data_IF_601599349636
#
_entry.id   IF_601599349636
#
_cell.length_a   1.000
_cell.length_b   1.000
_cell.length_c   1.000
_cell.angle_alpha   90.00
_cell.angle_beta   90.00
_cell.angle_gamma   90.00
#
_symmetry.space_group_name_H-M   'P 1'
#
loop_
_entity.id
_entity.type
_entity.pdbx_description
1 polymer ?
#
# COMPACT_ATOMS: atom_id res chain seq x y z
N UNK A 1 -2.22 7.38 28.08
CA UNK A 1 -2.12 7.19 26.42
C UNK A 1 -1.86 8.74 26.59
N UNK A 2 -1.16 8.93 25.51
CA UNK A 2 -0.65 10.07 24.80
C UNK A 2 -1.71 10.93 24.20
N UNK A 3 -1.82 12.37 24.85
CA UNK A 3 -2.80 13.32 24.51
C UNK A 3 -3.13 13.18 22.91
N UNK A 4 -2.24 13.22 21.90
CA UNK A 4 -2.39 12.84 20.65
C UNK A 4 -2.86 11.90 20.56
N UNK A 5 -2.46 10.25 20.73
CA UNK A 5 -3.41 9.44 20.49
C UNK A 5 -5.27 9.28 21.43
N UNK A 6 -5.68 10.32 22.59
CA UNK A 6 -6.04 9.95 23.36
C UNK A 6 -7.47 10.51 21.99
N UNK A 7 -6.84 12.02 21.78
CA UNK A 7 -7.39 12.95 20.21
C UNK A 7 -7.61 12.40 18.71
N UNK A 8 -6.85 11.20 18.54
CA UNK A 8 -7.20 10.64 17.18
C UNK A 8 -8.23 9.25 17.98
N UNK A 9 -8.26 8.99 19.42
CA UNK A 9 -9.33 8.12 19.71
C UNK A 9 -10.85 8.81 19.17
N UNK A 10 -10.74 9.92 20.16
CA UNK A 10 -11.83 10.49 20.25
C UNK A 10 -12.48 10.88 18.90
N UNK A 11 -11.61 11.18 17.78
CA UNK A 11 -12.40 11.05 16.54
C UNK A 11 -12.73 10.28 15.98
N UNK A 12 -12.13 8.90 15.82
CA UNK A 12 -12.63 7.88 15.44
C UNK A 12 -13.70 7.32 16.12
N UNK A 13 -13.60 7.39 17.17
CA UNK A 13 -14.97 6.98 18.21
C UNK A 13 -16.22 7.64 18.04
N UNK A 14 -15.95 9.06 17.10
CA UNK A 14 -17.38 9.72 16.85
C UNK A 14 -17.68 9.81 15.68
N UNK A 15 -17.22 8.79 14.72
CA UNK A 15 -17.87 8.79 13.40
C UNK A 15 -17.88 7.44 12.90
N UNK A 16 -18.46 6.97 11.94
CA UNK A 16 -18.63 5.86 10.92
C UNK A 16 -19.05 6.16 9.68
N UNK A 17 -17.88 7.40 9.63
CA UNK A 17 -17.57 7.36 8.11
C UNK A 17 -15.64 7.76 7.91
N UNK A 18 -15.01 6.46 8.28
CA UNK A 18 -13.63 6.60 8.31
C UNK A 18 -12.97 6.35 6.83
N UNK A 19 -12.02 7.02 6.15
CA UNK A 19 -11.11 6.12 5.35
C UNK A 19 -10.08 6.22 6.07
N UNK A 20 -9.12 5.17 5.35
CA UNK A 20 -7.74 4.99 5.61
C UNK A 20 -7.26 4.74 3.94
N UNK A 21 -5.73 6.01 4.56
CA UNK A 21 -4.85 5.33 3.41
C UNK A 21 -3.15 5.48 3.60
N UNK A 22 -2.91 4.84 2.63
CA UNK A 22 -1.91 3.79 3.57
C UNK A 22 -0.29 3.92 2.23
N UNK A 23 0.59 3.60 2.71
CA UNK A 23 1.24 3.53 2.37
C UNK A 23 3.07 2.44 2.65
N UNK A 24 3.94 2.08 2.49
CA UNK A 24 4.92 1.05 2.50
C UNK A 24 5.12 1.39 4.19
N UNK A 25 5.04 2.15 5.16
CA UNK A 25 5.33 2.46 6.27
C UNK A 25 4.30 1.77 7.16
N UNK A 26 3.13 0.85 6.60
CA UNK A 26 2.08 0.61 7.24
C UNK A 26 2.54 -1.13 7.12
N UNK A 27 3.28 -1.22 6.32
CA UNK A 27 4.24 -2.83 6.50
C UNK A 27 4.93 -3.03 7.26
N UNK A 28 5.89 -2.07 8.03
CA UNK A 28 7.35 -2.43 8.11
C UNK A 28 6.86 -3.34 9.73
N UNK A 29 5.91 -2.89 10.69
CA UNK A 29 5.87 -4.14 11.88
C UNK A 29 5.44 -4.90 11.35
N UNK A 30 5.13 -5.38 10.28
CA UNK A 30 5.29 -7.06 8.99
C UNK A 30 6.54 -7.67 8.88
N UNK A 31 7.25 -6.93 8.62
CA UNK A 31 9.14 -7.25 8.76
C UNK A 31 8.92 -6.81 6.79
N UNK A 32 8.61 -5.88 6.50
CA UNK A 32 8.15 -5.88 4.52
C UNK A 32 9.11 -4.71 5.28
N UNK A 33 10.16 -4.25 4.50
CA UNK A 33 10.89 -2.85 4.26
C UNK A 33 10.03 -1.91 3.55
N UNK A 34 10.23 -0.47 3.78
CA UNK A 34 9.63 0.64 3.10
C UNK A 34 10.80 0.48 2.24
N UNK A 35 10.17 1.63 0.99
CA UNK A 35 11.65 2.38 0.11
C UNK A 35 12.27 3.23 0.34
N UNK A 36 12.12 4.09 1.75
CA UNK A 36 12.90 5.34 1.76
C UNK A 36 13.52 5.11 2.75
N UNK A 37 13.10 4.94 4.17
CA UNK A 37 14.06 4.33 5.51
C UNK A 37 15.24 4.16 5.01
N UNK A 38 15.89 4.69 6.63
CA UNK A 38 17.34 4.05 6.49
C UNK A 38 17.67 2.60 6.25
N UNK A 39 16.56 1.81 6.86
CA UNK A 39 16.66 -0.04 6.12
C UNK A 39 15.79 0.11 4.91
N UNK A 40 15.62 1.26 4.13
CA UNK A 40 14.37 0.99 2.89
C UNK A 40 14.89 0.50 2.10
N UNK A 41 14.40 -0.25 0.84
CA UNK A 41 14.98 -0.73 -0.57
C UNK A 41 15.88 0.10 -1.13
N UNK A 42 15.70 1.46 -0.77
CA UNK A 42 16.36 2.50 -1.75
C UNK A 42 17.96 2.73 -1.24
N UNK A 43 18.14 2.19 0.21
CA UNK A 43 19.38 2.15 0.60
C UNK A 43 20.22 1.01 0.92
N UNK A 44 19.77 0.05 -0.28
CA UNK A 44 20.30 -1.05 -0.19
C UNK A 44 21.31 -1.05 -1.88
N UNK A 45 22.47 -1.68 -1.68
CA UNK A 45 23.33 -1.86 -2.92
C UNK A 45 23.08 -2.66 -3.88
N UNK A 46 21.96 -2.04 -4.99
CA UNK A 46 21.77 -3.07 -6.56
C UNK A 46 22.51 -2.40 -7.19
N UNK A 47 22.46 -3.46 -8.62
CA UNK A 47 22.75 -2.71 -10.31
C UNK A 47 22.60 -1.85 -10.34
N UNK A 48 21.65 -1.16 -10.08
CA UNK A 48 20.40 -0.08 -10.90
C UNK A 48 19.29 0.27 -9.82
N UNK A 49 19.73 1.47 -9.44
CA UNK A 49 18.08 2.03 -8.53
C UNK A 49 17.02 1.32 -8.62
N UNK A 50 16.18 1.00 -7.68
CA UNK A 50 15.15 -0.41 -7.50
C UNK A 50 13.73 0.97 -8.31
N UNK A 51 13.66 2.16 -8.23
CA UNK A 51 12.91 2.77 -9.14
C UNK A 51 12.93 2.00 -11.08
N UNK A 52 14.11 1.88 -11.33
CA UNK A 52 14.87 1.45 -12.36
C UNK A 52 14.39 0.46 -12.68
N UNK A 53 14.47 -0.36 -11.88
CA UNK A 53 14.41 -2.23 -11.92
C UNK A 53 12.37 -2.61 -11.69
N UNK A 54 12.09 -1.63 -11.07
CA UNK A 54 10.71 -1.68 -11.32
C UNK A 54 9.75 -0.60 -12.09
N UNK A 55 10.96 -0.49 -13.17
CA UNK A 55 9.83 0.20 -14.58
C UNK A 55 9.65 -0.40 -15.52
N UNK A 56 8.59 -0.19 -16.31
CA UNK A 56 7.96 -0.77 -17.60
C UNK A 56 9.32 -1.28 -18.39
N UNK A 57 9.88 0.24 -18.49
CA UNK A 57 11.07 -0.43 -19.26
C UNK A 57 12.07 -0.88 -19.50
N UNK A 58 12.49 -1.76 -18.07
CA UNK A 58 13.22 -2.10 -17.03
C UNK A 58 12.80 -3.38 -17.46
N UNK A 59 11.48 -3.79 -16.95
CA UNK A 59 10.60 -5.27 -17.72
C UNK A 59 10.79 -5.66 -18.95
N UNK A 60 10.70 -4.54 -19.69
CA UNK A 60 10.46 -5.25 -21.37
C UNK A 60 11.93 -5.33 -22.07
N UNK A 61 13.49 -4.55 -21.31
CA UNK A 61 14.38 -4.90 -21.64
C UNK A 61 15.50 -5.83 -21.16
N UNK A 62 15.11 -6.02 -19.87
CA UNK A 62 15.70 -6.97 -18.78
C UNK A 62 14.68 -7.75 -18.11
N UNK A 63 13.83 -8.41 -18.84
CA UNK A 63 12.53 -8.92 -18.11
C UNK A 63 13.53 -10.03 -17.27
N UNK A 64 14.44 -11.07 -17.62
CA UNK A 64 15.13 -12.18 -16.54
C UNK A 64 15.44 -11.17 -15.34
N UNK A 65 16.36 -10.10 -15.11
CA UNK A 65 16.69 -9.29 -14.10
C UNK A 65 15.81 -9.01 -13.45
N UNK A 66 14.59 -8.47 -14.07
CA UNK A 66 13.40 -7.69 -13.50
C UNK A 66 12.98 -8.88 -12.41
N UNK A 67 12.74 -10.17 -13.36
CA UNK A 67 12.49 -11.16 -12.50
C UNK A 67 12.98 -11.71 -10.70
N UNK A 68 14.52 -11.94 -11.56
CA UNK A 68 15.29 -12.07 -10.37
C UNK A 68 14.82 -10.90 -9.12
N UNK A 69 14.88 -9.60 -9.51
CA UNK A 69 14.62 -8.61 -8.44
C UNK A 69 13.61 -8.62 -7.99
N UNK A 70 12.44 -9.01 -8.70
CA UNK A 70 11.33 -9.16 -8.15
C UNK A 70 10.73 -10.03 -7.15
N UNK A 71 11.79 -11.17 -7.40
CA UNK A 71 11.34 -12.42 -6.76
C UNK A 71 11.73 -12.40 -5.38
N UNK A 72 13.04 -11.72 -5.22
CA UNK A 72 14.37 -11.28 -4.54
C UNK A 72 13.38 -10.10 -3.43
N UNK A 73 12.54 -9.23 -3.73
CA UNK A 73 12.46 -8.46 -3.21
C UNK A 73 11.08 -7.85 -2.79
N UNK A 74 10.00 -8.26 -4.09
CA UNK A 74 9.02 -7.94 -3.82
C UNK A 74 8.14 -9.16 -3.01
N UNK A 75 8.26 -9.94 -3.15
CA UNK A 75 7.65 -11.05 -2.94
C UNK A 75 7.60 -11.88 -1.32
N UNK A 76 6.87 -11.08 -0.21
CA UNK A 76 6.59 -10.90 1.26
C UNK A 76 5.96 -11.65 1.78
N UNK A 77 5.97 -13.10 1.45
CA UNK A 77 4.80 -14.43 1.50
C UNK A 77 4.44 -14.66 2.91
N UNK A 78 5.05 -14.93 3.44
CA UNK A 78 5.22 -15.29 4.27
C UNK A 78 4.97 -14.16 5.82
N UNK A 79 5.06 -12.72 5.53
CA UNK A 79 4.45 -11.33 5.99
C UNK A 79 3.02 -11.66 6.90
N UNK A 80 2.83 -11.52 8.38
CA UNK A 80 1.61 -11.15 8.42
C UNK A 80 1.35 -9.82 8.52
N UNK A 81 0.08 -9.64 9.45
CA UNK A 81 -0.67 -8.69 9.23
C UNK A 81 -0.68 -7.93 10.68
N UNK A 82 -0.20 -6.66 10.89
CA UNK A 82 0.36 -6.36 12.27
C UNK A 82 -1.19 -5.63 12.60
N UNK A 83 -0.75 -5.01 14.13
CA UNK A 83 -1.98 -5.04 14.49
C UNK A 83 -2.97 -3.28 14.06
N UNK A 84 -2.04 -2.43 13.07
CA UNK A 84 -2.85 -1.50 12.36
C UNK A 84 -3.60 -2.08 11.26
N UNK A 85 -3.37 -3.56 10.08
CA UNK A 85 -3.77 -4.09 9.59
C UNK A 85 -4.78 -4.53 10.39
N UNK A 86 -4.94 -5.05 11.44
CA UNK A 86 -6.07 -5.88 12.18
C UNK A 86 -7.52 -4.51 12.95
N UNK A 87 -6.93 -3.76 13.46
CA UNK A 87 -7.70 -2.44 13.54
C UNK A 87 -8.47 -2.28 12.58
N UNK A 88 -7.86 -1.59 11.90
CA UNK A 88 -8.90 -1.69 9.79
C UNK A 88 -9.88 -2.20 9.84
N UNK A 89 -9.46 -3.74 9.50
CA UNK A 89 -10.68 -4.95 9.45
C UNK A 89 -11.43 -5.00 10.69
N UNK A 90 -10.67 -4.65 11.59
CA UNK A 90 -11.85 -4.67 13.33
C UNK A 90 -12.80 -3.35 12.51
N UNK A 91 -12.32 -2.18 12.32
CA UNK A 91 -13.23 -0.55 12.37
C UNK A 91 -14.25 -1.10 10.80
N UNK A 92 -13.63 -1.73 10.19
CA UNK A 92 -14.45 -2.16 8.72
C UNK A 92 -15.93 -3.36 9.26
N UNK A 93 -15.64 -4.34 10.37
CA UNK A 93 -16.63 -4.84 10.83
C UNK A 93 -17.33 -4.20 11.69
N UNK A 94 -17.08 -3.11 12.38
CA UNK A 94 -18.29 -2.31 12.63
C UNK A 94 -18.98 -1.24 12.43
N UNK A 95 -18.48 -1.45 10.88
CA UNK A 95 -18.99 -0.59 10.15
C UNK A 95 -18.33 1.14 10.35
N UNK A 96 -17.66 1.44 10.43
CA UNK A 96 -16.83 2.51 10.85
C UNK A 96 -15.87 2.88 9.77
N UNK A 97 -15.32 2.14 9.36
CA UNK A 97 -14.12 2.22 8.22
C UNK A 97 -15.07 1.95 6.62
N UNK A 98 -15.02 2.56 5.56
CA UNK A 98 -15.65 2.34 4.56
C UNK A 98 -14.77 2.07 3.22
N UNK A 99 -13.46 2.12 3.32
CA UNK A 99 -12.44 1.76 2.90
C UNK A 99 -10.72 1.99 3.27
N UNK A 100 -9.79 1.24 2.93
CA UNK A 100 -8.97 0.54 2.88
C UNK A 100 -8.22 1.35 1.46
N UNK A 101 -7.69 2.72 1.30
CA UNK A 101 -6.89 2.74 0.17
C UNK A 101 -5.30 2.93 0.53
N UNK A 102 -4.80 2.36 -0.58
CA UNK A 102 -3.18 1.33 -0.19
C UNK A 102 -1.98 1.74 -1.27
N UNK A 103 -1.26 1.98 -1.03
CA UNK A 103 -0.15 1.73 -1.95
C UNK A 103 0.28 0.50 -1.73
N UNK A 104 0.64 -0.14 -1.15
CA UNK A 104 1.00 -1.50 -1.14
C UNK A 104 0.31 -2.75 -2.17
N UNK A 105 1.48 -3.63 -2.54
CA UNK A 105 0.86 -4.65 -2.90
C UNK A 105 1.14 -5.88 -2.44
N UNK A 106 1.35 -5.91 -1.22
CA UNK A 106 1.42 -7.03 -0.08
C UNK A 106 0.05 -7.92 0.18
N UNK A 107 -1.34 -7.35 0.16
CA UNK A 107 -2.12 -8.08 0.64
C UNK A 107 -2.51 -8.24 1.75
N UNK A 108 -2.05 -7.55 2.53
CA UNK A 108 -1.90 -7.32 4.50
C UNK A 108 -3.14 -7.22 4.35
N UNK A 109 -3.91 -5.86 3.96
CA UNK A 109 -5.21 -5.48 4.42
C UNK A 109 -6.16 -6.71 4.18
N UNK A 110 -6.25 -7.18 3.31
CA UNK A 110 -7.03 -8.83 2.79
C UNK A 110 -7.12 -9.64 3.58
N UNK A 111 -5.78 -10.06 4.10
CA UNK A 111 -5.04 -11.20 5.00
C UNK A 111 -5.60 -10.53 6.53
N UNK A 112 -5.87 -9.65 6.45
CA UNK A 112 -6.16 -9.17 8.35
C UNK A 112 -7.95 -8.97 7.81
N UNK A 113 -8.51 -9.11 6.88
CA UNK A 113 -10.01 -9.80 6.35
C UNK A 113 -10.86 -8.25 6.25
N UNK A 114 -9.77 -7.23 6.11
CA UNK A 114 -10.71 -5.69 4.95
C UNK A 114 -11.18 -6.39 4.10
N UNK A 115 -12.57 -6.24 3.59
CA UNK A 115 -13.08 -6.13 2.37
C UNK A 115 -12.91 -5.50 1.12
N UNK A 116 -13.27 -4.13 1.66
CA UNK A 116 -13.40 -2.94 0.90
C UNK A 116 -11.52 -2.12 0.41
N UNK A 117 -11.09 -3.08 -0.25
CA UNK A 117 -9.38 -2.18 -0.02
C UNK A 117 -9.14 -1.94 -1.72
N UNK A 118 -8.67 -0.65 -2.07
CA UNK A 118 -8.36 -0.46 -2.89
C UNK A 118 -6.92 -0.09 -3.40
N UNK A 119 -6.47 -0.80 -3.91
CA UNK A 119 -5.14 -1.16 -4.20
C UNK A 119 -4.13 -0.38 -5.72
N UNK A 120 -3.96 0.68 -5.10
CA UNK A 120 -3.43 1.68 -6.30
C UNK A 120 -2.36 1.17 -7.10
N UNK A 121 -1.52 0.58 -6.59
CA UNK A 121 -0.56 0.05 -7.18
C UNK A 121 -0.48 -1.47 -7.63
N UNK A 122 -2.10 -2.20 -7.82
CA UNK A 122 -2.21 -3.44 -8.10
C UNK A 122 -1.43 -4.41 -6.72
N UNK A 123 -1.18 -5.87 -6.82
CA UNK A 123 -0.82 -6.61 -5.66
C UNK A 123 -0.30 -7.82 -6.67
N UNK A 124 0.56 -8.06 -5.73
CA UNK A 124 1.78 -9.33 -6.08
C UNK A 124 1.07 -10.48 -6.41
N UNK A 125 -0.02 -10.74 -5.42
CA UNK A 125 -1.04 -12.12 -5.62
C UNK A 125 -1.47 -12.28 -6.85
N UNK A 126 -1.96 -11.54 -7.61
CA UNK A 126 -2.56 -11.52 -9.14
C UNK A 126 -1.71 -11.09 -10.20
N UNK A 127 -1.56 -12.28 -11.18
CA UNK A 127 -0.73 -12.11 -12.26
C UNK A 127 -1.09 -12.48 -13.57
N UNK A 128 -1.51 -12.23 -14.57
CA UNK A 128 -1.88 -12.68 -15.70
C UNK A 128 -0.55 -12.87 -16.96
N UNK A 129 -0.87 -13.84 -18.08
CA UNK A 129 -0.60 -13.71 -19.07
C UNK A 129 -0.50 -12.44 -20.50
N UNK A 130 0.30 -12.15 -20.29
CA UNK A 130 0.60 -11.05 -21.01
C UNK A 130 0.20 -11.04 -22.83
N UNK A 131 -0.22 -12.47 -22.91
CA UNK A 131 -0.75 -12.83 -24.37
C UNK A 131 -2.12 -13.07 -24.48
N UNK A 132 -2.25 -13.89 -23.15
CA UNK A 132 -3.80 -14.96 -23.79
C UNK A 132 -4.87 -14.48 -22.11
N UNK A 133 -4.35 -14.00 -21.13
CA UNK A 133 -4.97 -12.68 -20.48
C UNK A 133 -5.32 -14.08 -19.18
N UNK A 134 -4.56 -15.33 -18.98
CA UNK A 134 -5.25 -15.85 -18.32
C UNK A 134 -4.67 -15.83 -16.58
N UNK A 135 -5.59 -16.03 -16.05
CA UNK A 135 -5.01 -15.95 -14.36
C UNK A 135 -3.95 -16.99 -13.74
N UNK A 136 -3.04 -16.17 -12.75
CA UNK A 136 -2.09 -17.14 -12.07
C UNK A 136 -2.08 -16.28 -10.52
N UNK A 137 -1.91 -17.16 -9.92
CA UNK A 137 -1.09 -16.80 -8.28
C UNK A 137 -0.35 -16.84 -8.22
N UNK A 138 0.27 -15.87 -7.17
CA UNK A 138 1.69 -15.82 -6.85
C UNK A 138 2.88 -17.02 -7.24
N UNK A 139 2.35 -18.06 -6.72
CA UNK A 139 3.01 -19.11 -6.51
C UNK A 139 3.72 -19.92 -8.17
N UNK A 140 3.18 -18.79 -9.07
CA UNK A 140 3.31 -19.00 -10.43
C UNK A 140 5.11 -18.33 -10.90
N UNK A 141 4.97 -17.55 -10.08
CA UNK A 141 6.19 -16.33 -10.52
C UNK A 141 7.24 -16.60 -9.20
N UNK A 142 6.92 -17.20 -8.07
CA UNK A 142 7.76 -17.28 -6.94
C UNK A 142 8.13 -18.61 -7.26
N UNK A 143 7.82 -19.69 -7.58
CA UNK A 143 8.37 -20.91 -7.57
C UNK A 143 9.17 -21.33 -9.37
N UNK A 144 8.70 -19.71 -10.11
CA UNK A 144 9.43 -19.72 -11.31
C UNK A 144 10.95 -20.03 -11.22
N UNK A 145 12.03 -20.40 -12.27
CA UNK A 145 13.15 -19.90 -12.66
C UNK A 145 13.04 -18.79 -14.02
N UNK A 146 14.32 -18.00 -13.85
CA UNK A 146 14.11 -17.17 -15.03
C UNK A 146 12.44 -16.71 -15.68
N UNK A 147 12.34 -16.78 -16.66
CA UNK A 147 11.30 -15.57 -16.94
C UNK A 147 9.95 -16.24 -16.88
N UNK A 148 8.60 -16.45 -15.76
CA UNK A 148 7.91 -16.92 -15.80
C UNK A 148 6.82 -17.04 -17.28
N UNK A 149 6.30 -18.33 -17.66
CA UNK A 149 5.81 -18.32 -19.18
C UNK A 149 4.56 -19.17 -18.67
N UNK A 150 3.26 -18.95 -19.13
CA UNK A 150 2.67 -19.50 -20.05
C UNK A 150 2.26 -20.22 -20.39
N UNK A 151 1.46 -21.52 -20.55
CA UNK A 151 1.12 -22.29 -21.29
C UNK A 151 0.81 -22.09 -22.56
N UNK A 152 0.41 -21.00 -22.99
CA UNK A 152 0.44 -20.63 -24.73
C UNK A 152 1.92 -20.02 -25.09
N UNK A 153 2.91 -19.93 -23.94
CA UNK A 153 4.08 -19.29 -23.98
C UNK A 153 4.22 -17.81 -24.01
N UNK A 154 3.36 -17.18 -23.58
CA UNK A 154 3.08 -15.66 -23.37
C UNK A 154 4.07 -15.72 -21.84
N UNK A 155 4.29 -14.29 -21.29
CA UNK A 155 4.75 -13.83 -20.25
C UNK A 155 3.77 -14.07 -19.10
N UNK A 156 4.00 -14.05 -17.97
CA UNK A 156 3.35 -14.02 -16.95
C UNK A 156 3.84 -12.83 -15.95
N UNK A 157 3.28 -11.49 -16.66
CA UNK A 157 3.36 -10.27 -15.84
C UNK A 157 2.60 -10.43 -14.47
N UNK A 158 3.04 -9.87 -13.31
CA UNK A 158 2.27 -9.14 -12.08
C UNK A 158 1.45 -7.84 -11.79
N UNK A 159 0.33 -7.98 -11.48
CA UNK A 159 -0.70 -7.05 -11.99
C UNK A 159 -0.51 -5.66 -10.58
N UNK A 160 1.10 -5.69 -10.47
CA UNK A 160 2.23 -4.61 -10.18
C UNK A 160 2.03 -3.55 -11.04
N UNK A 161 1.51 -2.16 -10.94
CA UNK A 161 1.86 -1.03 -11.76
C UNK A 161 3.28 -0.65 -11.41
N UNK A 162 4.28 -0.96 -12.86
CA UNK A 162 5.55 -0.23 -12.37
C UNK A 162 5.29 0.94 -12.29
N UNK A 163 6.84 1.26 -12.39
CA UNK A 163 7.36 2.96 -12.71
C UNK A 163 6.94 3.11 -14.00
N UNK A 164 6.28 4.00 -14.67
CA UNK A 164 6.04 4.50 -16.24
C UNK A 164 4.62 4.01 -16.66
N UNK A 165 3.75 2.98 -15.85
CA UNK A 165 2.63 2.56 -16.38
C UNK A 165 1.89 3.44 -15.23
N UNK A 166 0.52 3.92 -15.95
CA UNK A 166 -0.51 4.50 -15.12
C UNK A 166 -1.51 3.72 -14.20
N UNK A 167 -2.03 4.16 -13.16
CA UNK A 167 -2.79 3.28 -12.18
C UNK A 167 -4.28 3.40 -12.83
N UNK A 168 -5.39 2.15 -12.51
CA UNK A 168 -6.40 1.94 -12.79
C UNK A 168 -7.25 2.97 -12.71
N UNK A 169 -7.77 3.48 -13.93
CA UNK A 169 -8.80 4.49 -13.75
C UNK A 169 -10.04 4.18 -12.79
N UNK A 170 -10.69 3.43 -12.59
CA UNK A 170 -11.92 3.11 -11.35
C UNK A 170 -11.17 2.64 -10.59
N UNK A 171 -10.09 1.97 -10.06
CA UNK A 171 -9.81 2.28 -8.54
C UNK A 171 -9.82 3.49 -8.09
N UNK A 172 -8.87 4.18 -8.87
CA UNK A 172 -8.78 6.01 -9.10
C UNK A 172 -9.70 6.71 -8.39
N UNK A 173 -11.15 6.31 -9.34
CA UNK A 173 -12.20 7.14 -8.93
C UNK A 173 -13.33 7.00 -7.63
N UNK A 174 -12.89 5.32 -7.76
CA UNK A 174 -13.50 5.05 -6.48
C UNK A 174 -12.57 5.35 -4.98
N UNK A 175 -11.18 5.63 -5.26
CA UNK A 175 -10.76 6.20 -3.79
C UNK A 175 -11.00 7.54 -4.08
N UNK A 176 -10.68 8.16 -4.77
CA UNK A 176 -11.39 9.77 -4.90
C UNK A 176 -12.86 9.90 -4.49
N UNK A 177 -13.57 8.76 -5.00
CA UNK A 177 -15.19 8.91 -4.61
C UNK A 177 -14.95 8.84 -2.32
N UNK A 178 -14.18 7.67 -1.61
CA UNK A 178 -14.25 7.78 -0.66
C UNK A 178 -14.01 8.83 0.05
N UNK A 179 -12.19 9.55 -0.10
CA UNK A 179 -11.90 10.37 0.00
C UNK A 179 -12.61 11.31 0.20
N UNK A 180 -13.65 11.81 -0.61
CA UNK A 180 -14.49 12.75 -0.74
C UNK A 180 -15.67 12.83 0.25
N UNK A 181 -16.24 11.51 0.43
CA UNK A 181 -17.20 11.51 1.12
C UNK A 181 -16.96 11.18 2.85
N UNK A 182 -15.47 11.33 2.77
CA UNK A 182 -15.35 10.66 4.21
C UNK A 182 -15.38 11.95 5.67
N UNK A 183 -15.50 11.66 6.71
CA UNK A 183 -15.70 12.36 7.86
C UNK A 183 -14.16 12.29 8.68
N UNK A 184 -13.51 11.24 8.54
CA UNK A 184 -12.61 11.20 9.29
C UNK A 184 -11.94 10.22 8.06
N UNK A 185 -10.60 11.17 7.77
CA UNK A 185 -9.63 10.72 6.69
C UNK A 185 -8.60 10.40 7.46
N UNK A 186 -7.70 9.29 7.53
CA UNK A 186 -6.80 8.58 8.57
C UNK A 186 -5.61 8.46 7.52
N UNK A 187 -4.44 8.95 7.02
CA UNK A 187 -3.38 9.28 6.84
C UNK A 187 -1.95 8.44 7.20
N UNK A 188 -1.78 7.41 7.03
CA UNK A 188 -0.47 6.53 7.41
C UNK A 188 0.38 5.79 6.89
N UNK A 189 1.77 5.37 7.19
CA UNK A 189 2.83 4.97 7.07
C UNK A 189 3.07 5.23 5.42
N UNK A 190 2.85 6.49 5.06
CA UNK A 190 3.48 6.68 3.63
C UNK A 190 4.32 8.51 3.61
N UNK A 191 5.25 8.49 2.87
CA UNK A 191 5.52 10.03 2.69
C UNK A 191 5.08 10.86 1.71
N UNK A 192 4.10 10.52 1.23
CA UNK A 192 3.36 11.35 -0.12
C UNK A 192 4.36 12.15 -0.96
N UNK A 193 4.89 11.16 -1.21
CA UNK A 193 5.53 11.60 -2.61
C UNK A 193 5.59 10.73 -3.47
N UNK A 194 4.97 9.46 -3.83
CA UNK A 194 4.69 9.06 -5.39
C UNK A 194 3.62 9.52 -5.73
N UNK A 195 3.83 10.20 -7.08
CA UNK A 195 2.13 11.10 -7.87
C UNK A 195 2.17 9.66 -8.67
N UNK A 196 0.52 9.57 -9.28
CA UNK A 196 -0.30 10.21 -8.54
C UNK A 196 -1.03 10.13 -7.49
N UNK A 197 -0.57 8.66 -6.63
CA UNK A 197 -1.33 8.65 -5.67
C UNK A 197 -1.06 9.49 -4.87
N UNK A 198 -0.07 9.79 -4.41
CA UNK A 198 -0.23 11.18 -3.47
C UNK A 198 -0.84 12.86 -3.44
N UNK A 199 -1.67 12.39 -4.95
CA UNK A 199 -2.32 14.05 -5.05
C UNK A 199 -3.57 13.24 -4.54
N UNK A 200 -4.12 12.08 -4.20
CA UNK A 200 -5.57 11.80 -4.19
C UNK A 200 -5.73 12.81 -2.83
N UNK A 201 -5.26 12.71 -1.74
CA UNK A 201 -5.58 12.90 -0.39
C UNK A 201 -5.86 14.77 -0.48
N UNK A 202 -5.82 15.11 -1.48
CA UNK A 202 -6.55 16.75 -1.97
C UNK A 202 -7.70 16.43 -2.27
N UNK A 203 -8.50 15.88 -2.38
CA UNK A 203 -10.04 15.59 -2.76
C UNK A 203 -10.37 15.72 -1.55
N UNK A 204 -9.91 15.45 -0.27
CA UNK A 204 -10.52 15.30 1.20
C UNK A 204 -10.93 17.06 1.63
N UNK A 205 -12.63 16.47 1.83
CA UNK A 205 -13.38 18.06 2.09
C UNK A 205 -13.49 18.04 3.67
N UNK A 206 -12.83 17.00 4.55
CA UNK A 206 -13.48 17.50 5.80
C UNK A 206 -12.62 18.02 7.27
N UNK A 207 -12.65 18.27 8.12
CA UNK A 207 -12.16 18.77 9.01
C UNK A 207 -10.87 18.25 9.98
N UNK A 208 -11.23 16.76 9.87
CA UNK A 208 -10.88 15.45 10.58
C UNK A 208 -9.72 14.79 9.89
N UNK A 209 -8.54 15.11 9.72
CA UNK A 209 -7.42 14.15 8.90
C UNK A 209 -6.72 14.21 10.11
N UNK A 210 -6.31 12.71 10.23
CA UNK A 210 -5.01 12.45 11.25
C UNK A 210 -4.14 11.96 10.28
N UNK A 211 -2.62 11.88 10.78
CA UNK A 211 -1.82 11.60 10.39
C UNK A 211 -0.53 11.15 10.80
N UNK A 212 -0.91 9.84 10.78
CA UNK A 212 0.09 8.61 11.37
C UNK A 212 1.36 7.60 10.74
N UNK A 213 2.58 8.67 11.06
CA UNK A 213 3.52 8.71 10.33
C UNK A 213 5.12 8.05 10.95
N UNK A 214 6.03 7.70 10.48
CA UNK A 214 7.32 7.71 11.32
C UNK A 214 8.33 8.83 11.06
N UNK A 215 9.05 9.99 11.31
CA UNK A 215 9.92 10.93 11.02
C UNK A 215 9.23 12.12 10.20
N UNK A 216 8.30 12.43 10.80
CA UNK A 216 7.25 14.23 11.07
C UNK A 216 6.72 14.31 9.69
N UNK A 217 6.49 13.49 8.63
CA UNK A 217 5.94 13.48 7.31
C UNK A 217 4.00 13.69 7.94
N UNK A 218 3.87 15.11 7.06
CA UNK A 218 2.52 15.46 7.41
C UNK A 218 2.51 16.61 8.64
N UNK A 219 3.00 17.39 8.99
CA UNK A 219 2.74 18.40 9.98
C UNK A 219 2.53 19.65 8.71
N UNK A 220 2.76 19.67 7.23
CA UNK A 220 2.51 20.74 6.34
C UNK A 220 0.75 20.67 6.04
N UNK A 221 0.38 19.34 6.17
CA UNK A 221 -0.69 19.15 5.62
C UNK A 221 -2.64 19.56 6.64
N UNK A 222 -2.34 20.39 7.50
CA UNK A 222 -2.90 20.91 8.53
C UNK A 222 -3.70 19.75 8.63
N UNK A 223 -3.14 18.94 9.23
CA UNK A 223 -4.08 17.67 10.09
C UNK A 223 -4.37 17.95 11.61
N UNK A 224 -5.74 17.18 11.86
CA UNK A 224 -6.36 17.67 13.22
C UNK A 224 -5.26 17.54 14.43
N UNK A 225 -4.81 16.16 13.96
CA UNK A 225 -3.98 15.20 14.73
C UNK A 225 -2.92 14.34 14.02
N UNK A 226 -1.69 15.00 14.33
CA UNK A 226 -0.32 14.39 14.03
C UNK A 226 0.38 13.30 15.37
N UNK A 227 0.68 12.35 14.54
CA UNK A 227 1.47 11.22 15.49
C UNK A 227 2.73 11.15 15.07
N UNK A 228 3.84 10.86 15.24
CA UNK A 228 5.20 10.64 15.18
C UNK A 228 5.57 9.34 16.12
N UNK A 229 5.36 8.51 15.16
CA UNK A 229 5.57 6.98 15.47
C UNK A 229 5.05 5.98 14.58
N UNK A 230 5.60 4.35 15.03
CA UNK A 230 4.90 3.64 14.06
C UNK A 230 3.21 3.30 14.17
N UNK A 231 2.74 2.81 13.02
CA UNK A 231 1.75 2.69 12.65
C UNK A 231 0.92 2.04 13.67
N UNK A 232 1.48 0.53 13.87
CA UNK A 232 0.92 -0.64 14.45
C UNK A 232 0.64 -0.55 16.07
N UNK A 233 1.79 0.15 16.63
CA UNK A 233 1.57 0.78 17.91
C UNK A 233 0.86 1.62 18.56
N UNK A 234 0.77 2.80 17.62
CA UNK A 234 -0.14 3.74 17.83
C UNK A 234 -1.93 3.08 17.37
N UNK A 235 -2.53 2.35 16.18
CA UNK A 235 -3.48 1.45 16.06
C UNK A 235 -3.94 0.54 17.15
N UNK A 236 -2.78 0.13 17.76
CA UNK A 236 -2.46 -0.60 19.28
C UNK A 236 -3.50 -0.70 20.14
N UNK A 237 -3.45 0.78 19.98
CA UNK A 237 -4.06 1.74 21.62
C UNK A 237 -5.47 2.32 21.02
N UNK A 238 -5.83 1.90 20.39
CA UNK A 238 -7.33 2.58 19.94
C UNK A 238 -8.29 1.12 20.06
#
# INVERSE_FOLDING_TARGET
>A
MDDTIRRLKELTDASDNIVFFGGAGVSTESGIPDFRSVDGLYHQKFKYPPETMLSHTFYETHTEEFYDFYRAKMLALDAQPNAAHRKLAEWERQGKLKAVITQNIDGLHQKAGSQEVLELHGSVLRNHCTRCGKFYGVERIAESRGIPRCTCGGIIKPDVVLYEESLDEDVMARAIHYIRQADVLIIGGTSLVVYPAAGLIQYYRGHKLAVINKGGAGSSLGAAVTIDGPIGQVMAQL
#
